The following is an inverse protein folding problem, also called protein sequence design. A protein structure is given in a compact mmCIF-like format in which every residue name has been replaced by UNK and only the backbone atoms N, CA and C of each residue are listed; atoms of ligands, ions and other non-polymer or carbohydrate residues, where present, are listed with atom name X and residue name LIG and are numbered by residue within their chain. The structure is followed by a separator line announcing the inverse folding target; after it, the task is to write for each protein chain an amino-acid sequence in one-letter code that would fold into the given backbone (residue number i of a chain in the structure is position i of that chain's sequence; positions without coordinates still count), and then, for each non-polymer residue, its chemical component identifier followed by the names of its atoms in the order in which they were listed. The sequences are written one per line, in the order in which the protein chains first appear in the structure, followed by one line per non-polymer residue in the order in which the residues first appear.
data_IF_188872470043
#
_entry.id   IF_188872470043
#
_cell.length_a   1.000
_cell.length_b   1.000
_cell.length_c   1.000
_cell.angle_alpha   90.00
_cell.angle_beta   90.00
_cell.angle_gamma   90.00
#
_symmetry.space_group_name_H-M   'P 1'
#
loop_
_entity.id
_entity.type
_entity.pdbx_description
1 polymer ?
#
# COMPACT_ATOMS: atom_id res chain seq x y z
N UNK A 1 -1.69 26.00 -7.55
CA UNK A 1 -1.89 24.75 -6.61
C UNK A 1 -2.06 25.35 -4.76
N UNK A 2 -2.35 23.87 -4.17
CA UNK A 2 -2.71 24.01 -2.80
C UNK A 2 -1.68 23.02 -2.42
N UNK A 3 -0.97 23.18 -1.62
CA UNK A 3 -0.52 22.06 -0.90
C UNK A 3 -0.49 21.10 0.31
N UNK A 4 -1.05 20.40 0.53
CA UNK A 4 -1.22 19.15 1.20
C UNK A 4 -0.19 18.73 2.33
N UNK A 5 0.08 19.02 3.39
CA UNK A 5 1.30 18.01 4.23
C UNK A 5 0.32 16.69 5.00
N UNK A 6 0.67 15.85 4.49
CA UNK A 6 0.25 14.51 5.23
C UNK A 6 1.47 13.62 5.88
N UNK A 7 1.74 13.62 6.98
CA UNK A 7 3.21 12.39 8.21
C UNK A 7 2.28 11.09 8.01
N UNK A 8 3.20 10.41 6.92
CA UNK A 8 2.68 9.25 6.71
C UNK A 8 3.19 7.85 7.72
N UNK A 9 2.74 8.27 8.98
CA UNK A 9 3.11 7.22 9.94
C UNK A 9 2.45 6.24 10.85
N UNK A 10 1.86 5.27 9.70
CA UNK A 10 1.08 3.76 10.08
C UNK A 10 1.92 3.15 10.36
N UNK A 11 3.36 2.95 10.61
CA UNK A 11 4.31 2.49 11.33
C UNK A 11 5.00 3.44 12.54
N UNK A 12 3.68 3.16 13.59
CA UNK A 12 4.02 3.56 14.89
C UNK A 12 5.14 3.95 15.91
N UNK A 13 5.58 2.59 15.64
CA UNK A 13 6.91 1.83 16.38
C UNK A 13 8.19 2.84 15.55
N UNK A 14 8.26 3.29 14.29
CA UNK A 14 9.04 3.89 13.85
C UNK A 14 9.32 5.49 12.64
N UNK A 15 8.28 5.68 13.26
CA UNK A 15 7.78 7.18 13.32
C UNK A 15 7.25 7.95 14.54
N UNK A 16 8.49 8.20 15.42
CA UNK A 16 8.70 9.08 16.31
C UNK A 16 8.27 10.73 16.27
N UNK A 17 7.46 11.17 17.14
CA UNK A 17 7.28 12.26 17.32
C UNK A 17 8.64 13.18 16.72
N UNK A 18 9.65 12.76 17.52
CA UNK A 18 10.95 13.97 17.38
C UNK A 18 11.48 13.64 15.82
N UNK A 19 11.13 12.96 14.99
CA UNK A 19 11.66 13.00 13.59
C UNK A 19 10.37 13.36 13.19
N UNK A 20 9.47 13.66 13.56
CA UNK A 20 7.89 14.52 13.17
C UNK A 20 8.18 15.55 12.73
N UNK A 21 8.53 16.38 13.89
CA UNK A 21 9.23 17.74 14.08
C UNK A 21 10.26 18.38 13.68
N UNK A 22 11.35 17.33 13.54
CA UNK A 22 12.83 17.18 13.17
C UNK A 22 12.05 17.81 11.39
N UNK A 23 11.73 16.89 10.81
CA UNK A 23 11.23 17.25 8.87
C UNK A 23 10.64 18.59 9.07
N UNK A 24 9.35 18.90 10.08
CA UNK A 24 8.69 20.18 9.75
C UNK A 24 10.17 21.19 10.21
N UNK A 25 10.14 21.60 11.02
CA UNK A 25 11.75 22.37 10.74
C UNK A 25 12.46 22.53 9.59
N UNK A 26 12.64 21.14 9.12
CA UNK A 26 13.34 20.97 8.04
C UNK A 26 12.75 21.82 6.65
N UNK A 27 11.48 21.46 6.45
CA UNK A 27 10.66 22.44 5.75
C UNK A 27 10.79 23.73 5.82
N UNK A 28 10.10 24.22 6.81
CA UNK A 28 10.35 25.43 7.19
C UNK A 28 11.65 26.32 6.94
N UNK A 29 12.98 25.41 7.16
CA UNK A 29 14.11 26.38 6.98
C UNK A 29 14.81 26.05 5.40
N UNK A 30 13.84 25.16 4.91
CA UNK A 30 13.80 25.41 3.19
C UNK A 30 13.02 26.23 2.46
N UNK A 31 11.85 27.08 3.50
CA UNK A 31 11.16 27.76 2.71
C UNK A 31 9.84 27.17 1.49
N UNK A 32 9.35 25.63 2.35
CA UNK A 32 8.74 24.62 1.96
C UNK A 32 7.48 25.08 3.01
N UNK A 33 6.29 25.33 2.02
CA UNK A 33 5.27 25.93 3.18
C UNK A 33 3.86 24.74 2.36
N UNK A 34 2.92 24.70 3.23
CA UNK A 34 1.93 23.95 2.91
C UNK A 34 0.47 25.09 3.44
N UNK A 35 -0.37 24.44 2.55
CA UNK A 35 -1.60 25.26 2.82
C UNK A 35 -2.72 24.38 3.63
N UNK A 36 -2.36 23.17 4.01
CA UNK A 36 -3.38 22.63 4.93
C UNK A 36 -2.42 21.49 5.29
N UNK A 37 -2.66 21.16 6.66
CA UNK A 37 -2.27 19.77 7.96
C UNK A 37 -1.49 20.48 8.79
N UNK A 38 -0.18 19.99 9.19
CA UNK A 38 -0.45 18.18 9.01
C UNK A 38 -1.50 17.62 9.03
N UNK A 39 -1.54 16.69 8.15
CA UNK A 39 -2.74 15.73 8.79
C UNK A 39 -2.08 14.29 8.66
N UNK A 40 -2.68 13.60 9.73
CA UNK A 40 -1.65 12.10 10.40
C UNK A 40 -2.36 10.95 9.80
N UNK A 41 -1.61 10.06 9.47
CA UNK A 41 -2.50 8.59 8.99
C UNK A 41 -2.95 7.81 10.01
N UNK A 42 -2.11 8.27 11.14
CA UNK A 42 -2.59 7.51 12.06
C UNK A 42 -4.04 7.72 13.05
N UNK A 43 -4.13 8.77 12.78
CA UNK A 43 -5.51 9.35 12.76
C UNK A 43 -6.71 9.10 12.02
N UNK A 44 -6.70 8.12 10.91
CA UNK A 44 -7.55 7.82 9.96
C UNK A 44 -7.68 6.20 9.55
N UNK A 45 -7.47 5.90 11.05
CA UNK A 45 -7.43 4.26 11.17
C UNK A 45 -9.22 3.73 11.02
N UNK A 46 -10.31 4.73 10.89
CA UNK A 46 -11.57 4.91 10.44
C UNK A 46 -11.79 4.85 9.23
N UNK A 47 -11.20 5.98 8.54
CA UNK A 47 -11.32 5.77 6.73
C UNK A 47 -10.85 4.60 6.41
N UNK A 48 -10.10 3.91 6.56
CA UNK A 48 -8.93 3.03 6.24
C UNK A 48 -9.57 1.64 6.84
N UNK A 49 -10.29 1.43 7.90
CA UNK A 49 -11.37 0.18 7.96
C UNK A 49 -12.37 0.91 6.94
N UNK A 50 -13.02 1.63 6.76
CA UNK A 50 -14.31 1.82 5.56
C UNK A 50 -13.80 1.26 4.32
N UNK A 51 -12.66 1.84 3.70
CA UNK A 51 -12.10 1.36 2.73
C UNK A 51 -11.99 -0.47 2.24
N UNK A 52 -11.69 -0.91 3.86
CA UNK A 52 -11.11 -2.38 3.54
C UNK A 52 -12.50 -3.13 3.60
N UNK A 53 -13.07 -2.99 4.37
CA UNK A 53 -14.38 -3.82 4.61
C UNK A 53 -15.43 -3.46 3.16
N UNK A 54 -15.49 -2.24 2.47
CA UNK A 54 -16.01 -2.07 1.20
C UNK A 54 -15.14 -3.29 0.28
N UNK A 55 -13.87 -3.46 0.21
CA UNK A 55 -13.10 -4.16 -0.40
C UNK A 55 -13.70 -5.62 -0.14
N UNK A 56 -13.68 -5.62 1.49
CA UNK A 56 -14.12 -7.10 2.14
C UNK A 56 -15.76 -7.62 1.41
N UNK A 57 -16.43 -6.98 1.55
CA UNK A 57 -17.67 -7.04 1.03
C UNK A 57 -17.99 -7.45 -0.25
N UNK A 58 -17.13 -7.14 -1.51
CA UNK A 58 -17.05 -7.03 -2.88
C UNK A 58 -16.19 -8.31 -2.97
N UNK A 59 -15.92 -8.70 -1.90
CA UNK A 59 -14.68 -10.25 -2.54
C UNK A 59 -13.45 -9.65 -2.85
N UNK A 60 -13.33 -8.60 -3.14
CA UNK A 60 -11.72 -8.41 -4.01
C UNK A 60 -10.37 -8.73 -2.74
N UNK A 61 -10.80 -8.73 -1.58
CA UNK A 61 -9.62 -8.69 -1.05
C UNK A 61 -9.36 -10.13 -0.38
N UNK A 62 -8.53 -11.10 0.45
CA UNK A 62 -8.15 -12.61 0.60
C UNK A 62 -6.70 -12.28 1.50
N UNK A 63 -7.07 -13.54 2.13
CA UNK A 63 -6.32 -13.60 3.18
C UNK A 63 -5.20 -14.43 2.44
N UNK A 64 -3.50 -14.07 3.15
CA UNK A 64 -2.39 -14.19 3.04
C UNK A 64 -1.52 -14.80 4.17
N UNK A 65 -1.07 -15.65 4.09
CA UNK A 65 -0.48 -16.46 5.30
C UNK A 65 0.88 -16.99 4.94
N UNK A 66 1.82 -16.28 3.71
CA UNK A 66 3.45 -16.39 3.06
C UNK A 66 3.54 -15.72 4.11
N UNK A 67 5.17 -16.33 4.84
CA UNK A 67 6.40 -15.23 5.11
C UNK A 67 6.85 -14.72 4.32
N UNK A 68 7.80 -13.94 4.24
CA UNK A 68 8.97 -12.95 3.83
C UNK A 68 9.89 -14.30 2.99
N UNK A 69 10.04 -14.91 3.46
CA UNK A 69 10.83 -16.41 2.99
C UNK A 69 9.90 -17.50 1.84
N UNK A 70 8.76 -16.94 1.97
CA UNK A 70 7.69 -18.20 1.15
C UNK A 70 8.16 -17.10 -0.16
N UNK A 71 7.77 -16.08 -0.01
CA UNK A 71 7.66 -15.28 -0.82
C UNK A 71 9.19 -15.21 -1.92
N UNK A 72 9.97 -15.37 -1.27
CA UNK A 72 11.34 -15.22 -1.69
C UNK A 72 11.94 -16.38 -2.36
N UNK A 73 11.17 -17.62 -1.87
CA UNK A 73 11.33 -19.59 -2.35
C UNK A 73 10.79 -19.03 -3.58
N UNK A 74 9.34 -18.40 -3.59
CA UNK A 74 8.61 -18.75 -4.99
C UNK A 74 8.72 -17.94 -6.23
N UNK A 75 9.70 -16.42 -5.63
CA UNK A 75 10.04 -15.89 -6.92
C UNK A 75 11.21 -15.95 -7.74
N UNK A 76 12.34 -16.62 -6.75
CA UNK A 76 13.54 -16.51 -6.88
C UNK A 76 14.76 -15.42 -8.28
N UNK A 77 14.45 -14.31 -7.79
CA UNK A 77 14.25 -13.17 -8.62
C UNK A 77 15.69 -12.93 -8.79
N UNK A 78 15.89 -13.04 -9.99
CA UNK A 78 17.27 -12.57 -10.33
C UNK A 78 17.67 -11.17 -9.84
N UNK A 79 18.96 -10.59 -9.98
CA UNK A 79 19.64 -9.47 -9.03
C UNK A 79 18.97 -8.58 -10.16
N UNK A 80 18.07 -7.89 -9.81
CA UNK A 80 17.40 -6.38 -10.34
C UNK A 80 15.76 -6.63 -10.36
N UNK A 81 15.25 -8.26 -10.97
CA UNK A 81 13.82 -7.92 -10.85
C UNK A 81 13.03 -7.90 -9.55
N UNK A 82 11.52 -7.42 -10.21
CA UNK A 82 10.82 -7.14 -9.21
C UNK A 82 10.00 -8.28 -8.63
N UNK A 83 10.03 -8.03 -7.23
CA UNK A 83 9.44 -9.31 -6.44
C UNK A 83 7.98 -9.54 -6.50
N UNK A 84 7.51 -10.12 -7.90
CA UNK A 84 5.91 -10.23 -7.95
C UNK A 84 5.75 -11.56 -7.15
N UNK A 85 4.34 -11.11 -6.46
CA UNK A 85 3.86 -12.46 -5.77
C UNK A 85 2.81 -13.26 -6.59
N UNK A 86 3.34 -14.44 -6.31
CA UNK A 86 2.57 -15.70 -7.54
C UNK A 86 1.34 -16.24 -6.72
N UNK A 87 0.40 -15.57 -6.03
CA UNK A 87 -0.83 -15.87 -6.07
C UNK A 87 -1.01 -17.16 -5.12
N UNK A 88 -0.29 -17.80 -4.09
CA UNK A 88 0.22 -18.95 -3.49
C UNK A 88 -1.49 -18.84 -2.84
N UNK A 89 -1.50 -17.66 -1.90
CA UNK A 89 -2.63 -17.90 -0.98
C UNK A 89 -4.07 -17.52 -1.85
N UNK A 90 -3.99 -16.78 -3.22
CA UNK A 90 -4.90 -16.35 -3.77
C UNK A 90 -6.23 -17.56 -4.01
N UNK A 91 -6.04 -18.84 -4.42
CA UNK A 91 -6.70 -19.85 -4.84
C UNK A 91 -6.72 -20.92 -4.02
N UNK A 92 -6.74 -20.99 -2.73
CA UNK A 92 -6.54 -21.61 -1.85
C UNK A 92 -8.09 -22.33 -1.70
N UNK A 93 -8.24 -23.92 -1.54
CA UNK A 93 -9.54 -24.48 -1.04
C UNK A 93 -9.75 -23.82 0.47
N UNK A 94 -10.82 -24.25 0.89
CA UNK A 94 -11.48 -23.94 1.97
C UNK A 94 -11.20 -24.61 2.87
N UNK A 95 -10.22 -26.13 2.48
CA UNK A 95 -9.57 -27.38 3.51
C UNK A 95 -7.79 -26.60 3.61
N UNK A 96 -7.23 -25.81 2.67
CA UNK A 96 -6.39 -25.48 3.03
C UNK A 96 -6.56 -24.42 3.59
N UNK A 97 -7.30 -23.02 3.60
CA UNK A 97 -7.39 -21.79 4.35
C UNK A 97 -7.68 -22.66 5.79
N UNK A 98 -8.85 -23.45 5.74
CA UNK A 98 -8.86 -23.47 7.50
C UNK A 98 -7.62 -24.18 8.33
N UNK A 99 -6.83 -24.76 7.35
CA UNK A 99 -5.39 -25.56 7.87
C UNK A 99 -4.40 -24.28 8.30
N UNK A 100 -4.66 -23.42 7.04
CA UNK A 100 -3.81 -22.22 7.78
C UNK A 100 -4.28 -21.64 8.88
N UNK A 101 -5.82 -21.56 8.92
CA UNK A 101 -5.99 -20.47 9.98
C UNK A 101 -5.79 -21.36 10.92
N UNK A 102 -5.73 -22.66 11.24
CA UNK A 102 -5.62 -23.71 12.43
C UNK A 102 -4.27 -23.38 12.99
N UNK A 103 -3.12 -23.06 12.00
CA UNK A 103 -1.96 -22.55 12.72
C UNK A 103 -1.73 -21.77 13.40
N UNK A 104 -3.42 -20.64 13.56
CA UNK A 104 -2.96 -19.49 14.60
C UNK A 104 -2.10 -18.35 14.41
N UNK A 105 -1.90 -17.94 12.69
CA UNK A 105 -1.22 -17.51 12.32
C UNK A 105 -2.02 -16.13 11.43
N UNK A 106 -1.65 -14.87 12.28
CA UNK A 106 -2.68 -14.13 12.30
C UNK A 106 -2.16 -14.01 10.29
N UNK A 107 -3.27 -13.87 9.40
CA UNK A 107 -3.12 -13.15 7.78
C UNK A 107 -2.78 -11.86 7.64
N UNK A 108 -1.81 -11.95 6.85
CA UNK A 108 -1.95 -10.23 6.06
C UNK A 108 -3.10 -10.43 5.23
N UNK A 109 -3.78 -9.28 4.75
CA UNK A 109 -4.99 -9.35 3.56
C UNK A 109 -4.20 -8.46 2.17
N UNK A 110 -4.52 -9.01 1.05
CA UNK A 110 -4.12 -8.65 -0.30
C UNK A 110 -5.26 -8.51 -1.52
N UNK A 111 -5.46 -7.26 -2.23
CA UNK A 111 -5.82 -7.39 -2.85
C UNK A 111 -6.36 -8.39 -4.44
N UNK A 112 -6.84 -8.35 -5.04
CA UNK A 112 -7.10 -9.42 -6.10
C UNK A 112 -6.62 -8.33 -7.40
N UNK A 113 -5.87 -8.33 -7.76
CA UNK A 113 -4.98 -7.17 -8.89
C UNK A 113 -6.34 -7.78 -10.12
N UNK A 114 -6.52 -7.32 -11.19
CA UNK A 114 -7.67 -7.45 -12.12
C UNK A 114 -6.34 -7.91 -13.13
N UNK A 115 -6.52 -8.98 -14.22
CA UNK A 115 -5.78 -9.17 -15.47
C UNK A 115 -6.37 -8.12 -16.47
N UNK A 116 -5.47 -6.99 -16.22
CA UNK A 116 -6.36 -5.76 -17.07
C UNK A 116 -4.80 -4.97 -17.01
N UNK A 117 -4.70 -4.44 -18.26
CA UNK A 117 -4.21 -3.20 -18.81
C UNK A 117 -4.06 -1.91 -17.85
N UNK A 118 -3.61 -1.16 -17.10
CA UNK A 118 -3.86 -0.43 -16.74
C UNK A 118 -2.62 0.75 -17.38
N UNK A 119 -3.25 1.85 -18.38
CA UNK A 119 -2.80 3.26 -18.46
C UNK A 119 -2.68 4.96 -18.31
N UNK A 120 -2.00 5.33 -17.99
CA UNK A 120 -2.02 6.52 -18.05
C UNK A 120 -1.14 7.40 -18.92
N UNK A 121 -1.39 8.86 -19.00
CA UNK A 121 -0.37 9.43 -19.29
C UNK A 121 1.01 10.67 -18.20
N UNK A 122 2.24 9.70 -18.05
CA UNK A 122 2.69 10.71 -17.42
C UNK A 122 3.12 11.95 -17.69
N UNK A 123 2.97 13.20 -17.67
CA UNK A 123 4.03 14.26 -17.87
C UNK A 123 5.50 14.75 -18.47
N UNK A 124 6.27 13.80 -17.79
CA UNK A 124 7.46 13.83 -17.75
C UNK A 124 7.51 12.59 -18.45
N UNK A 125 7.83 11.02 -17.94
CA UNK A 125 7.73 9.74 -18.73
C UNK A 125 7.09 9.68 -20.16
N UNK A 126 6.25 10.04 -20.51
CA UNK A 126 5.00 9.43 -21.68
C UNK A 126 4.38 8.81 -21.07
N UNK A 127 3.65 8.15 -22.37
CA UNK A 127 2.51 6.96 -21.87
C UNK A 127 3.42 5.97 -21.13
N UNK A 128 2.39 5.57 -19.76
CA UNK A 128 2.89 4.14 -19.12
C UNK A 128 1.61 3.31 -19.15
N UNK A 129 2.22 1.65 -19.11
CA UNK A 129 0.90 0.96 -19.22
C UNK A 129 1.56 -0.42 -18.47
N UNK A 130 0.60 -1.04 -17.54
CA UNK A 130 1.11 -2.20 -16.79
C UNK A 130 0.03 -2.75 -16.72
N UNK A 131 0.26 -4.08 -16.89
CA UNK A 131 -0.86 -4.98 -16.53
C UNK A 131 -0.75 -5.49 -14.89
N UNK A 132 -1.66 -5.49 -14.15
CA UNK A 132 -1.30 -5.33 -12.69
C UNK A 132 -0.87 -6.66 -12.27
N UNK A 133 -1.92 -7.59 -12.79
CA UNK A 133 -1.17 -9.09 -12.73
C UNK A 133 -0.23 -9.54 -12.89
N UNK A 134 0.16 -9.41 -13.68
CA UNK A 134 1.34 -10.21 -14.55
C UNK A 134 2.46 -8.95 -13.75
N UNK A 135 2.57 -7.76 -13.69
CA UNK A 135 3.86 -7.25 -13.49
C UNK A 135 3.84 -6.59 -12.12
N UNK A 136 2.86 -6.19 -11.44
CA UNK A 136 2.74 -6.31 -10.29
C UNK A 136 2.08 -7.48 -9.14
N UNK A 137 1.15 -7.98 -9.17
CA UNK A 137 0.55 -9.39 -8.56
C UNK A 137 -0.24 -8.86 -7.57
N UNK A 138 -1.13 -9.45 -6.78
CA UNK A 138 -1.56 -9.05 -5.73
C UNK A 138 -0.71 -8.45 -4.68
N UNK A 139 -0.76 -6.76 -4.20
CA UNK A 139 -0.29 -6.45 -3.02
C UNK A 139 -1.33 -5.84 -1.66
N UNK A 140 -0.54 -6.07 -0.59
CA UNK A 140 -1.43 -5.81 0.52
C UNK A 140 -1.64 -4.66 0.72
N UNK A 141 -3.16 -4.61 1.09
CA UNK A 141 -3.95 -3.63 1.76
C UNK A 141 -4.12 -3.42 3.69
N UNK A 142 -3.54 -4.59 3.99
CA UNK A 142 -3.76 -4.82 5.67
C UNK A 142 -2.53 -6.09 5.66
N UNK A 143 -1.56 -5.77 7.17
CA UNK A 143 -0.28 -6.17 7.47
C UNK A 143 -0.94 -7.43 8.07
N UNK A 144 -0.01 -8.74 8.93
CA UNK A 144 -0.29 -9.76 9.29
C UNK A 144 -0.49 -8.96 11.01
N UNK A 145 0.03 -7.95 11.48
CA UNK A 145 0.02 -6.76 12.44
C UNK A 145 -0.78 -6.04 12.50
N UNK A 146 -1.87 -6.14 11.57
CA UNK A 146 -3.29 -5.66 11.65
C UNK A 146 -2.69 -4.22 10.95
N UNK A 147 -1.70 -3.73 10.85
CA UNK A 147 -1.91 -2.35 10.49
C UNK A 147 -2.25 -2.28 9.18
N UNK A 148 -2.83 -1.17 8.72
CA UNK A 148 -3.16 -0.69 7.02
C UNK A 148 -1.57 -0.65 6.29
N UNK A 149 -1.55 -0.74 5.18
CA UNK A 149 -0.69 -0.93 3.97
C UNK A 149 -0.56 0.43 3.73
N UNK A 150 0.70 0.69 3.30
CA UNK A 150 0.72 2.55 2.46
C UNK A 150 -0.08 2.40 1.14
N UNK A 151 -0.17 0.84 0.31
CA UNK A 151 -1.10 1.18 -0.99
C UNK A 151 -2.76 1.34 -1.08
N UNK A 152 -3.22 0.97 0.02
CA UNK A 152 -4.38 1.05 0.90
C UNK A 152 -4.54 2.75 1.52
N UNK A 153 -3.58 3.09 2.14
CA UNK A 153 -3.94 4.36 3.05
C UNK A 153 -3.13 5.31 2.30
N UNK A 154 -2.97 5.26 0.79
CA UNK A 154 -2.60 6.47 0.34
C UNK A 154 -3.39 7.04 -0.69
N UNK A 155 -4.09 6.05 -1.26
CA UNK A 155 -5.35 5.62 -2.26
C UNK A 155 -6.43 6.70 -1.42
N UNK A 156 -6.48 6.56 -0.17
CA UNK A 156 -8.03 6.63 0.26
C UNK A 156 -7.74 8.32 1.06
N UNK A 157 -6.58 8.29 1.61
CA UNK A 157 -6.22 9.96 1.95
C UNK A 157 -5.86 11.05 0.44
N UNK A 158 -5.53 10.28 -0.13
CA UNK A 158 -5.85 11.41 -1.85
C UNK A 158 -6.76 11.84 -2.32
N UNK A 159 -7.81 10.46 -2.28
CA UNK A 159 -9.06 11.21 -2.67
C UNK A 159 -9.60 11.72 -1.78
N UNK A 160 -9.46 11.62 -0.08
CA UNK A 160 -10.20 11.99 0.50
C UNK A 160 -9.59 13.72 1.15
N UNK A 161 -8.62 13.82 0.50
CA UNK A 161 -8.12 15.11 0.75
C UNK A 161 -7.83 15.77 -0.95
N UNK A 162 -8.47 15.19 -1.87
CA UNK A 162 -8.78 16.14 -3.34
C UNK A 162 -7.12 16.23 -4.26
N UNK A 163 -6.34 15.44 -3.62
CA UNK A 163 -5.37 15.29 -4.44
C UNK A 163 -5.43 15.12 -5.59
N UNK A 164 -5.10 15.78 -6.67
CA UNK A 164 -5.48 15.58 -8.39
C UNK A 164 -3.81 15.96 -8.81
N UNK A 165 -2.49 16.26 -8.77
CA UNK A 165 -1.48 16.61 -8.96
C UNK A 165 -0.24 16.17 -8.07
N UNK A 166 -0.06 14.69 -9.02
CA UNK A 166 1.07 13.87 -7.95
C UNK A 166 2.29 13.68 -8.63
N UNK A 167 3.55 14.41 -7.95
CA UNK A 167 4.98 14.30 -8.37
C UNK A 167 5.42 13.42 -7.48
N UNK A 168 6.41 12.39 -8.27
CA UNK A 168 7.07 10.91 -7.61
C UNK A 168 8.06 10.33 -8.41
N UNK A 169 9.28 10.06 -7.54
CA UNK A 169 9.88 9.49 -7.96
C UNK A 169 9.49 8.08 -9.15
N UNK A 170 10.77 8.20 -10.16
CA UNK A 170 10.47 7.24 -11.02
C UNK A 170 10.53 5.86 -10.54
N UNK A 171 10.35 5.68 -9.41
CA UNK A 171 10.87 4.21 -8.81
C UNK A 171 9.27 3.67 -7.99
N UNK A 172 8.71 4.69 -8.51
CA UNK A 172 7.12 4.27 -7.75
C UNK A 172 6.71 4.51 -8.91
N UNK A 173 6.60 4.33 -10.18
CA UNK A 173 5.83 4.10 -11.49
C UNK A 173 5.17 2.63 -11.34
#
# INVERSE_FOLDING_TARGET
GEIVLRIEDLDRERSKSEYIDAVQRDFEMLGLTWDRGPFFQHDRDEAYAAAFDFLKERGLIYPCYCTRADLHAASAPHRGEKLVYSGTCRSLSAKERAAKEASGRMPAMRLRTPDEVISFHDTIQGDYSQNLERDCGDFLVRRSDQAFAYQLAVVVDDAAQGVNSVVRGVDLL
#
